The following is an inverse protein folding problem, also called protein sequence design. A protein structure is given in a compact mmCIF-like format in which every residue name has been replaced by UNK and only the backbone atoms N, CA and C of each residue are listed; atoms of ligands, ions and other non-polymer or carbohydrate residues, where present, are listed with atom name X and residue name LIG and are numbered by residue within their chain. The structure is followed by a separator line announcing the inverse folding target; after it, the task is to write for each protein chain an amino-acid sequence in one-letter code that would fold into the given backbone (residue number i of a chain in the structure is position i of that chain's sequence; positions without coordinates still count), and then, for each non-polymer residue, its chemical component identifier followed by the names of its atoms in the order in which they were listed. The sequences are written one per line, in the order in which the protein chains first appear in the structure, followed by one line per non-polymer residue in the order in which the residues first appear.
data_IF_715653853498
#
_entry.id   IF_715653853498
#
_cell.length_a   1.000
_cell.length_b   1.000
_cell.length_c   1.000
_cell.angle_alpha   90.00
_cell.angle_beta   90.00
_cell.angle_gamma   90.00
#
_symmetry.space_group_name_H-M   'P 1'
#
loop_
_entity.id
_entity.type
_entity.pdbx_description
1 polymer ?
#
# COMPACT_ATOMS: atom_id res chain seq x y z
N UNK A 1 7.78 -26.96 -19.17
CA UNK A 1 8.86 -26.41 -19.90
C UNK A 1 9.86 -25.38 -18.87
N UNK A 2 10.73 -25.38 -18.73
CA UNK A 2 11.61 -24.63 -17.52
C UNK A 2 11.84 -23.03 -17.68
N UNK A 3 10.87 -22.12 -17.18
CA UNK A 3 11.38 -20.54 -17.07
C UNK A 3 13.06 -20.72 -16.58
N UNK A 4 13.21 -19.32 -17.52
CA UNK A 4 14.60 -19.17 -16.95
C UNK A 4 14.96 -18.36 -15.51
N UNK A 5 15.87 -18.50 -14.46
CA UNK A 5 16.07 -17.98 -13.49
C UNK A 5 15.34 -16.49 -13.10
N UNK A 6 15.33 -15.26 -13.99
CA UNK A 6 14.97 -14.28 -13.79
C UNK A 6 13.30 -14.07 -14.20
N UNK A 7 12.69 -15.01 -15.01
CA UNK A 7 11.33 -15.01 -15.24
C UNK A 7 10.61 -15.65 -13.23
N UNK A 8 11.42 -16.99 -13.21
CA UNK A 8 11.18 -17.54 -11.65
C UNK A 8 11.12 -16.15 -11.21
N UNK A 9 12.45 -15.45 -10.89
CA UNK A 9 12.33 -14.70 -9.52
C UNK A 9 11.81 -13.52 -9.65
N UNK A 10 10.67 -13.19 -10.95
CA UNK A 10 9.72 -12.41 -10.97
C UNK A 10 8.30 -12.68 -10.30
N UNK A 11 8.26 -14.24 -10.93
CA UNK A 11 7.17 -14.89 -10.45
C UNK A 11 6.69 -14.57 -9.36
N UNK A 12 8.11 -15.39 -8.16
CA UNK A 12 8.03 -15.55 -7.00
C UNK A 12 8.13 -14.35 -6.32
N UNK A 13 9.06 -13.06 -6.78
CA UNK A 13 8.39 -11.86 -6.10
C UNK A 13 7.14 -10.90 -6.22
N UNK A 14 6.37 -11.26 -7.26
CA UNK A 14 4.84 -11.29 -7.67
C UNK A 14 4.32 -12.42 -6.30
N UNK A 15 4.46 -13.40 -5.72
CA UNK A 15 3.73 -14.29 -4.83
C UNK A 15 3.60 -13.29 -3.54
N UNK A 16 4.48 -12.38 -3.12
CA UNK A 16 4.08 -11.92 -1.77
C UNK A 16 2.85 -11.26 -1.85
N UNK A 17 2.47 -10.65 -2.86
CA UNK A 17 1.01 -9.56 -2.90
C UNK A 17 -0.41 -10.77 -2.84
N UNK A 18 -0.80 -9.39 -1.40
CA UNK A 18 -1.83 -10.50 -1.33
C UNK A 18 -3.27 -11.27 -2.37
N UNK A 19 -3.28 -12.42 -2.54
CA UNK A 19 -4.53 -12.58 -3.46
C UNK A 19 -3.93 -13.09 -4.38
N UNK A 20 -2.43 -12.87 -4.82
CA UNK A 20 -1.58 -13.74 -5.51
C UNK A 20 -0.84 -15.22 -5.50
N UNK A 21 -1.85 -16.03 -6.20
CA UNK A 21 -1.63 -17.45 -6.38
C UNK A 21 -0.28 -17.49 -7.48
N UNK A 22 0.44 -18.86 -7.50
CA UNK A 22 1.12 -19.08 -8.46
C UNK A 22 0.71 -18.95 -9.80
N UNK A 23 -0.28 -19.31 -10.08
CA UNK A 23 -0.64 -19.57 -11.58
C UNK A 23 -0.47 -17.81 -12.17
N UNK A 24 -1.77 -16.98 -11.13
CA UNK A 24 -2.01 -15.75 -11.38
C UNK A 24 -0.20 -14.51 -11.73
N UNK A 25 0.29 -15.35 -10.24
CA UNK A 25 1.55 -14.77 -10.81
C UNK A 25 2.77 -14.82 -12.00
N UNK A 26 2.93 -16.15 -12.22
CA UNK A 26 2.76 -16.43 -13.93
C UNK A 26 2.55 -16.02 -14.88
N UNK A 27 0.98 -15.50 -14.99
CA UNK A 27 0.39 -14.61 -16.08
C UNK A 27 0.72 -13.49 -16.06
N UNK A 28 0.67 -12.42 -15.02
CA UNK A 28 1.27 -11.01 -14.56
C UNK A 28 2.88 -10.81 -15.14
N UNK A 29 3.97 -11.31 -14.96
CA UNK A 29 5.20 -12.24 -14.84
C UNK A 29 5.58 -12.22 -16.62
N UNK A 30 4.41 -12.75 -17.71
CA UNK A 30 4.68 -13.03 -18.88
C UNK A 30 3.88 -11.71 -19.29
N UNK A 31 3.06 -11.35 -19.22
CA UNK A 31 2.41 -10.52 -19.74
C UNK A 31 3.11 -8.73 -19.52
N UNK A 32 3.73 -8.70 -18.51
CA UNK A 32 4.36 -7.68 -18.03
C UNK A 32 5.89 -7.48 -19.42
N UNK A 33 6.12 -8.79 -19.43
CA UNK A 33 7.57 -9.28 -20.38
C UNK A 33 7.16 -8.93 -21.20
N UNK A 34 6.11 -9.83 -22.13
CA UNK A 34 5.50 -9.46 -23.40
C UNK A 34 4.96 -7.92 -23.87
N UNK A 35 4.29 -7.35 -23.15
CA UNK A 35 3.43 -6.40 -23.44
C UNK A 35 3.53 -5.13 -23.00
N UNK A 36 4.05 -4.96 -21.78
CA UNK A 36 4.38 -3.70 -20.93
C UNK A 36 5.56 -3.82 -20.22
N UNK A 37 6.85 -3.82 -20.56
CA UNK A 37 8.23 -3.94 -20.10
C UNK A 37 8.13 -2.36 -19.23
N UNK A 38 7.64 -0.97 -19.86
CA UNK A 38 7.63 0.18 -19.20
C UNK A 38 6.73 0.36 -18.03
N UNK A 39 5.74 -0.27 -17.88
CA UNK A 39 4.54 -0.35 -16.80
C UNK A 39 5.41 -1.24 -16.26
N UNK A 40 6.18 -2.02 -16.33
CA UNK A 40 6.90 -3.36 -15.15
C UNK A 40 8.09 -2.90 -14.65
N UNK A 41 8.58 -1.34 -15.36
CA UNK A 41 9.84 -0.56 -14.89
C UNK A 41 9.05 0.43 -13.76
N UNK A 42 8.36 0.99 -14.35
CA UNK A 42 7.23 2.09 -13.60
C UNK A 42 6.80 1.44 -12.21
N UNK A 43 6.45 0.58 -12.40
CA UNK A 43 5.77 -0.68 -10.88
C UNK A 43 7.06 -0.95 -10.05
N UNK A 44 8.04 -1.38 -10.52
CA UNK A 44 9.43 -1.22 -9.61
C UNK A 44 10.05 0.53 -8.88
N UNK A 45 10.04 0.77 -9.86
CA UNK A 45 10.43 2.23 -9.19
C UNK A 45 9.43 2.94 -8.04
N UNK A 46 8.04 2.66 -8.43
CA UNK A 46 6.82 3.17 -7.50
C UNK A 46 6.80 2.15 -6.11
N UNK A 47 7.17 0.64 -6.21
CA UNK A 47 7.23 -0.26 -5.00
C UNK A 47 8.83 0.56 -4.31
N UNK A 48 9.79 0.71 -4.85
CA UNK A 48 11.21 0.82 -4.54
C UNK A 48 10.53 2.14 -3.63
N UNK A 49 10.33 3.05 -4.36
CA UNK A 49 9.61 4.59 -3.67
C UNK A 49 8.75 4.83 -2.22
N UNK A 50 7.52 3.77 -2.63
CA UNK A 50 6.67 3.76 -1.14
C UNK A 50 7.37 2.58 -0.17
N UNK A 51 7.82 1.73 -0.26
CA UNK A 51 8.80 1.32 0.83
C UNK A 51 9.22 2.02 1.54
N UNK A 52 10.21 2.51 0.96
CA UNK A 52 11.43 3.54 1.71
C UNK A 52 10.75 5.01 2.26
N UNK A 53 10.06 5.35 1.36
CA UNK A 53 8.98 7.23 1.39
C UNK A 53 7.95 6.61 2.22
N UNK A 54 6.99 5.75 2.78
CA UNK A 54 5.83 6.03 3.50
C UNK A 54 6.14 5.37 5.04
N UNK A 55 6.06 6.20 5.85
CA UNK A 55 6.33 5.79 7.36
C UNK A 55 4.73 6.39 7.81
N UNK A 56 5.29 6.20 8.94
CA UNK A 56 3.91 6.54 10.06
C UNK A 56 3.81 8.18 10.73
N UNK A 57 2.20 8.69 10.49
CA UNK A 57 1.94 9.53 10.84
C UNK A 57 2.47 9.94 12.70
N UNK A 58 2.80 10.99 13.46
CA UNK A 58 3.28 10.62 14.66
C UNK A 58 2.20 10.83 15.36
N UNK A 59 0.95 11.52 15.44
CA UNK A 59 -0.12 11.24 16.11
C UNK A 59 -0.78 10.01 16.01
N UNK A 60 -1.50 9.99 14.92
CA UNK A 60 -2.69 8.67 15.01
C UNK A 60 -1.52 7.22 14.14
N UNK A 61 -0.85 7.30 14.26
CA UNK A 61 0.13 6.25 13.59
C UNK A 61 -0.22 5.22 12.21
N UNK A 62 -1.04 5.95 11.47
CA UNK A 62 -1.60 5.43 9.96
C UNK A 62 -0.13 5.49 8.84
N UNK A 63 -0.30 5.56 7.89
CA UNK A 63 0.75 5.97 6.82
C UNK A 63 0.71 6.66 6.15
N UNK A 64 2.00 7.49 6.33
CA UNK A 64 2.48 8.43 5.52
C UNK A 64 3.37 9.05 5.38
N UNK A 65 4.11 9.75 4.40
CA UNK A 65 5.20 10.44 3.83
C UNK A 65 5.68 11.59 4.74
N UNK A 66 4.49 12.04 5.40
CA UNK A 66 4.91 13.23 5.94
C UNK A 66 4.83 12.92 7.82
N UNK A 67 5.72 13.83 8.42
CA UNK A 67 5.52 13.54 9.94
C UNK A 67 4.03 13.39 10.42
N UNK A 68 3.41 14.50 9.84
CA UNK A 68 1.54 14.26 10.31
C UNK A 68 0.84 14.11 8.71
N UNK A 69 0.05 13.13 9.12
CA UNK A 69 -1.47 12.74 7.47
C UNK A 69 -1.92 13.45 7.47
N UNK A 70 -2.82 13.98 6.58
CA UNK A 70 -3.55 14.83 5.94
C UNK A 70 -4.86 14.94 6.92
N UNK A 71 -4.62 13.98 7.44
CA UNK A 71 -6.01 13.72 8.71
C UNK A 71 -5.81 14.35 9.72
N UNK A 72 -4.66 14.03 10.62
CA UNK A 72 -3.81 15.23 11.36
C UNK A 72 -3.65 16.76 10.94
N UNK A 73 -3.36 16.47 9.89
CA UNK A 73 -2.57 17.85 9.29
C UNK A 73 -3.85 18.69 9.07
N UNK A 74 -5.06 18.50 9.06
CA UNK A 74 -6.10 19.30 8.59
C UNK A 74 -7.29 20.16 9.72
N UNK A 75 -7.25 21.37 9.96
CA UNK A 75 -7.86 21.86 10.71
C UNK A 75 -9.03 22.04 10.97
N UNK A 76 -9.65 21.75 9.72
CA UNK A 76 -11.52 21.60 9.79
C UNK A 76 -11.80 20.44 10.40
N UNK A 77 -11.12 18.98 10.65
CA UNK A 77 -10.98 18.16 12.00
C UNK A 77 -11.57 18.58 13.19
N UNK A 78 -12.54 17.72 13.71
CA UNK A 78 -13.19 17.77 15.08
C UNK A 78 -12.00 17.24 16.05
N UNK A 79 -11.57 17.86 17.01
CA UNK A 79 -10.80 17.32 17.75
C UNK A 79 -11.16 16.52 19.27
N UNK A 80 -12.82 17.14 19.29
CA UNK A 80 -13.23 16.21 20.21
C UNK A 80 -14.05 14.97 20.64
N UNK A 81 -13.54 14.43 18.70
CA UNK A 81 -13.64 12.79 18.34
C UNK A 81 -12.64 12.29 18.33
N UNK A 82 -12.51 11.23 18.47
CA UNK A 82 -11.20 10.23 18.40
C UNK A 82 -11.98 8.40 17.84
N UNK A 83 -11.47 8.15 16.58
CA UNK A 83 -12.30 6.58 16.02
C UNK A 83 -10.66 6.17 16.05
N UNK A 84 -10.47 4.81 17.17
CA UNK A 84 -9.62 4.02 17.12
C UNK A 84 -9.80 2.66 16.50
N UNK A 85 -9.04 2.23 15.84
CA UNK A 85 -8.87 1.40 14.58
C UNK A 85 -8.16 0.53 14.71
N UNK A 86 -7.75 -1.18 14.39
CA UNK A 86 -7.39 -1.73 13.92
C UNK A 86 -6.06 -1.66 13.26
N UNK A 87 -6.29 -1.70 12.24
CA UNK A 87 -5.07 -0.90 10.51
C UNK A 87 -5.40 0.15 10.07
N UNK A 88 -4.54 0.64 9.16
CA UNK A 88 -4.71 1.68 8.26
C UNK A 88 -6.13 1.56 7.40
N UNK A 89 -6.04 0.51 6.69
CA UNK A 89 -7.45 0.06 5.58
C UNK A 89 -8.45 0.56 6.47
N UNK A 90 -9.00 0.27 8.08
CA UNK A 90 -9.47 0.29 8.60
C UNK A 90 -10.56 2.35 8.74
N UNK A 91 -8.79 2.99 8.72
CA UNK A 91 -8.53 4.41 8.44
C UNK A 91 -9.50 4.58 6.93
N UNK A 92 -9.44 4.14 6.13
CA UNK A 92 -9.47 4.36 4.26
C UNK A 92 -11.23 4.16 4.71
N UNK A 93 -11.69 3.29 5.27
CA UNK A 93 -12.85 2.50 5.28
C UNK A 93 -13.77 3.61 5.81
N UNK A 94 -13.58 3.84 7.41
CA UNK A 94 -14.32 5.16 8.07
C UNK A 94 -14.22 6.34 7.33
N UNK A 95 -13.24 6.84 6.70
CA UNK A 95 -13.19 8.03 5.77
C UNK A 95 -14.00 8.26 4.66
N UNK A 96 -14.34 7.27 3.95
CA UNK A 96 -15.41 7.04 3.19
C UNK A 96 -16.58 7.25 3.55
N UNK A 97 -17.17 6.81 4.89
CA UNK A 97 -18.64 7.41 4.85
C UNK A 97 -18.58 8.99 5.67
N UNK A 98 -17.60 9.54 5.70
CA UNK A 98 -17.43 11.33 5.70
C UNK A 98 -17.44 11.59 7.10
N UNK A 99 -16.81 10.85 7.88
CA UNK A 99 -16.41 10.79 8.93
C UNK A 99 -14.99 11.78 9.22
N UNK A 100 -15.03 13.42 10.32
CA UNK A 100 -14.67 14.52 10.36
C UNK A 100 -13.55 14.60 11.60
N UNK A 101 -13.71 13.15 12.21
CA UNK A 101 -12.92 13.13 14.18
C UNK A 101 -11.27 12.88 13.39
N UNK A 102 -11.14 12.87 14.41
CA UNK A 102 -9.33 12.06 14.43
C UNK A 102 -9.11 10.77 14.20
N UNK A 103 -8.17 10.24 14.15
CA UNK A 103 -8.14 8.59 14.45
C UNK A 103 -6.42 8.32 15.30
N UNK A 104 -7.02 7.08 15.57
CA UNK A 104 -6.00 5.84 16.57
C UNK A 104 -5.30 4.88 15.70
N UNK A 105 -4.41 4.19 15.27
CA UNK A 105 -4.32 3.36 14.64
C UNK A 105 -3.77 2.25 15.63
N UNK A 106 -4.14 0.77 15.65
CA UNK A 106 -3.92 0.23 16.83
C UNK A 106 -2.58 -0.12 16.55
N UNK A 107 -2.30 -1.04 15.09
CA UNK A 107 -1.74 -2.09 14.40
C UNK A 107 -1.80 -3.30 14.31
N UNK A 108 -2.99 -3.81 14.83
CA UNK A 108 -3.40 -5.17 15.02
C UNK A 108 -3.41 -5.13 16.67
#
# INVERSE_FOLDING_TARGET
MSFSPLIRQLIDGLRILPGVGQKTAQRMALQLLERDRSGGLRLAQALTQAMEGVGHCRQCRTLTEQELCPQCADPRRDDTQLCVVEGPTDVYAVEQTGYRGRYFVLKG
#
